data_IF_174156944231
#
_entry.id   IF_174156944231
#
_cell.length_a   1.000
_cell.length_b   1.000
_cell.length_c   1.000
_cell.angle_alpha   90.00
_cell.angle_beta   90.00
_cell.angle_gamma   90.00
#
_symmetry.space_group_name_H-M   'P 1'
#
loop_
_entity.id
_entity.type
_entity.pdbx_description
1 polymer ?
#
# COMPACT_ATOMS: atom_id res chain seq x y z
N UNK A 1 28.12 11.81 7.72
CA UNK A 1 27.26 12.62 8.23
C UNK A 1 25.72 11.65 8.16
N UNK A 2 25.04 11.40 8.96
CA UNK A 2 23.64 10.14 8.32
C UNK A 2 22.63 10.75 9.39
N UNK A 3 21.92 10.86 8.13
CA UNK A 3 20.63 11.79 8.81
C UNK A 3 18.99 10.67 8.73
N UNK A 4 18.14 10.98 10.06
CA UNK A 4 16.95 9.88 9.43
C UNK A 4 16.08 10.56 10.77
N UNK A 5 14.43 10.23 9.60
CA UNK A 5 13.54 11.02 10.88
C UNK A 5 12.95 9.69 11.80
N UNK A 6 13.58 8.64 11.74
CA UNK A 6 13.27 7.48 12.70
C UNK A 6 14.50 6.55 12.85
N UNK A 7 14.75 6.70 14.01
CA UNK A 7 16.23 5.38 14.70
C UNK A 7 15.18 4.33 15.30
N UNK A 8 16.26 3.22 14.85
CA UNK A 8 16.16 1.64 14.91
C UNK A 8 17.37 1.35 16.16
N UNK A 9 17.68 0.47 16.66
CA UNK A 9 18.59 -0.53 16.92
C UNK A 9 19.23 -0.55 15.45
N UNK A 10 18.97 -0.94 14.92
CA UNK A 10 19.41 -2.37 13.51
C UNK A 10 20.15 -0.70 12.67
N UNK A 11 19.15 0.49 12.16
CA UNK A 11 20.01 1.47 11.57
C UNK A 11 21.29 2.39 13.02
N UNK A 12 21.56 2.22 14.23
CA UNK A 12 22.66 2.12 14.76
C UNK A 12 23.75 1.19 14.88
N UNK A 13 23.42 -0.34 14.95
CA UNK A 13 24.11 -1.12 14.52
C UNK A 13 24.80 -0.69 13.07
N UNK A 14 23.83 -0.78 11.98
CA UNK A 14 24.83 0.00 10.61
C UNK A 14 25.54 1.34 10.42
N UNK A 15 24.96 1.96 11.49
CA UNK A 15 25.64 3.51 11.67
C UNK A 15 27.15 3.33 12.37
N UNK A 16 26.99 2.21 13.31
CA UNK A 16 28.44 2.10 13.95
C UNK A 16 29.77 1.00 12.58
N UNK A 17 29.13 0.26 12.40
CA UNK A 17 29.99 -0.32 11.17
C UNK A 17 29.99 0.34 10.13
N UNK A 18 29.56 1.38 9.46
CA UNK A 18 29.68 2.11 8.36
C UNK A 18 30.25 4.17 9.12
N UNK A 19 30.28 4.19 10.18
CA UNK A 19 31.46 5.40 10.47
C UNK A 19 32.55 4.72 11.31
N UNK A 20 33.82 5.14 10.65
CA UNK A 20 34.64 4.67 10.78
C UNK A 20 35.34 5.89 12.10
N UNK A 21 34.94 7.15 12.74
CA UNK A 21 35.18 7.36 14.34
C UNK A 21 33.44 7.41 14.82
N UNK A 22 33.98 7.72 16.14
CA UNK A 22 31.97 7.41 16.80
C UNK A 22 31.27 8.79 16.50
N UNK A 23 30.67 8.41 15.83
CA UNK A 23 29.73 9.62 15.64
C UNK A 23 29.13 10.33 16.72
N UNK A 24 28.90 11.76 16.91
CA UNK A 24 28.26 12.59 17.72
C UNK A 24 26.60 12.44 17.36
N UNK A 25 25.99 11.91 18.43
CA UNK A 25 24.41 11.79 18.53
C UNK A 25 23.98 13.27 18.76
N UNK A 26 23.25 13.49 17.65
CA UNK A 26 22.71 14.90 17.91
C UNK A 26 20.65 14.61 17.64
N UNK A 27 19.95 14.35 18.82
CA UNK A 27 18.59 14.10 18.78
C UNK A 27 17.98 15.40 19.37
N UNK A 28 17.09 16.00 18.87
CA UNK A 28 16.71 17.05 18.72
C UNK A 28 15.31 16.76 19.72
N UNK A 29 14.68 15.73 20.25
CA UNK A 29 14.05 15.20 20.35
C UNK A 29 13.43 13.55 20.45
N UNK A 30 14.62 13.30 21.74
CA UNK A 30 14.15 11.60 22.10
C UNK A 30 12.96 11.07 22.75
N UNK A 31 12.40 12.29 23.53
CA UNK A 31 11.47 11.91 24.70
C UNK A 31 9.89 12.38 24.49
N UNK A 32 9.70 13.16 23.27
CA UNK A 32 8.59 13.06 22.63
C UNK A 32 7.42 11.36 22.84
N UNK A 33 6.50 11.86 23.33
CA UNK A 33 5.26 11.16 23.55
C UNK A 33 4.38 10.47 22.33
N UNK A 34 4.81 11.45 21.09
CA UNK A 34 4.14 10.94 19.86
C UNK A 34 5.40 11.39 18.98
N UNK A 35 5.36 10.33 17.77
CA UNK A 35 6.16 10.35 16.65
C UNK A 35 5.48 11.07 15.72
N UNK A 36 4.55 11.87 15.50
CA UNK A 36 3.96 12.97 14.78
C UNK A 36 4.41 14.10 15.24
N UNK A 37 3.74 14.99 14.66
CA UNK A 37 4.32 16.46 14.73
C UNK A 37 2.65 17.16 15.57
N UNK A 38 2.30 18.21 16.51
CA UNK A 38 1.11 18.30 17.06
C UNK A 38 0.10 18.95 16.33
N UNK A 39 0.59 19.87 15.44
CA UNK A 39 -0.25 20.51 14.08
C UNK A 39 -0.77 19.65 13.14
N UNK A 40 -0.65 18.19 13.17
CA UNK A 40 -1.35 17.00 12.33
C UNK A 40 -2.46 16.13 13.08
N UNK A 41 -3.35 16.68 12.37
CA UNK A 41 -4.99 16.06 12.77
C UNK A 41 -4.91 14.09 12.18
N UNK A 42 -4.80 13.52 12.62
CA UNK A 42 -4.72 12.24 12.00
C UNK A 42 -6.01 10.83 12.60
N UNK A 43 -6.75 10.79 11.25
CA UNK A 43 -7.59 9.26 11.79
C UNK A 43 -7.85 8.65 10.88
N UNK A 44 -8.78 7.55 11.12
CA UNK A 44 -8.99 6.30 9.77
C UNK A 44 -10.31 6.52 9.80
N UNK A 45 -10.82 5.35 9.09
CA UNK A 45 -11.69 5.23 8.74
C UNK A 45 -11.96 4.12 8.23
N UNK A 46 -12.79 3.02 8.66
CA UNK A 46 -13.65 1.55 8.48
C UNK A 46 -14.29 1.46 7.50
N UNK A 47 -13.50 1.26 5.81
CA UNK A 47 -14.33 0.38 4.57
C UNK A 47 -13.95 -0.38 4.14
N UNK A 48 -15.53 -1.26 4.05
CA UNK A 48 -15.76 -2.22 3.16
C UNK A 48 -14.74 -2.47 2.02
N UNK A 49 -14.32 -3.15 1.44
CA UNK A 49 -13.06 -3.58 -0.01
C UNK A 49 -13.93 -2.56 -1.11
N UNK A 50 -15.40 -3.03 -1.30
CA UNK A 50 -16.16 -2.56 -2.28
C UNK A 50 -16.63 -1.61 -2.18
N UNK A 51 -16.41 -1.02 -1.55
CA UNK A 51 -17.07 0.78 -1.39
C UNK A 51 -15.45 1.47 -1.42
N UNK A 52 -14.62 0.94 -1.15
CA UNK A 52 -13.18 1.76 -0.84
C UNK A 52 -12.94 2.79 -1.84
N UNK A 53 -13.01 2.45 -3.16
CA UNK A 53 -13.41 3.79 -4.71
C UNK A 53 -14.22 4.45 -4.81
N UNK A 54 -15.50 4.25 -3.94
CA UNK A 54 -16.36 5.39 -4.27
C UNK A 54 -16.30 6.22 -2.71
N UNK A 55 -15.35 5.97 -1.83
CA UNK A 55 -14.93 6.73 -0.88
C UNK A 55 -14.11 7.56 -1.27
N UNK A 56 -13.25 6.81 -1.75
CA UNK A 56 -11.34 7.87 -2.49
C UNK A 56 -11.98 9.12 -3.36
N UNK A 57 -12.70 8.41 -4.49
CA UNK A 57 -13.61 9.40 -5.22
C UNK A 57 -14.10 10.86 -4.43
N UNK A 58 -15.11 10.03 -3.58
CA UNK A 58 -16.24 11.25 -3.07
C UNK A 58 -15.54 12.46 -2.45
N UNK A 59 -13.96 11.70 -1.51
CA UNK A 59 -13.10 12.65 -0.84
C UNK A 59 -12.37 13.51 -1.72
N UNK A 60 -11.78 12.82 -2.87
CA UNK A 60 -10.80 13.83 -3.71
C UNK A 60 -12.10 14.51 -4.36
N UNK A 61 -13.32 14.38 -4.51
CA UNK A 61 -14.04 15.67 -5.13
C UNK A 61 -14.80 16.48 -4.48
N UNK A 62 -14.64 16.66 -2.86
CA UNK A 62 -14.88 17.65 -2.07
C UNK A 62 -13.76 18.38 -1.62
N UNK A 63 -12.63 17.48 -1.61
CA UNK A 63 -11.30 18.08 -1.61
C UNK A 63 -10.68 18.42 -3.05
N UNK A 64 -10.96 18.96 -3.91
CA UNK A 64 -10.80 19.47 -5.34
C UNK A 64 -9.51 20.79 -4.97
N UNK A 65 -10.03 21.39 -4.82
CA UNK A 65 -9.46 23.01 -4.05
C UNK A 65 -8.21 22.89 -3.28
N UNK A 66 -7.76 21.59 -2.44
CA UNK A 66 -6.73 21.42 -1.77
C UNK A 66 -5.85 20.98 -2.25
N UNK A 67 -5.25 20.48 -1.21
CA UNK A 67 -3.30 20.03 -2.27
C UNK A 67 -3.32 18.70 -0.73
N UNK A 68 -3.68 17.33 -1.99
CA UNK A 68 -3.85 16.44 -1.51
C UNK A 68 -3.17 15.03 -2.27
N UNK A 69 -2.20 14.57 -1.18
CA UNK A 69 -1.38 13.21 -1.66
C UNK A 69 -2.24 11.69 -1.03
N UNK A 70 -2.07 11.04 -2.37
CA UNK A 70 -2.71 9.52 -1.78
C UNK A 70 -1.50 9.12 -2.22
N UNK A 71 -1.90 7.58 -1.37
CA UNK A 71 -0.63 6.66 -0.84
C UNK A 71 -1.59 5.76 -1.38
N UNK A 72 -0.76 4.85 -2.26
CA UNK A 72 -1.06 3.78 -2.59
C UNK A 72 0.44 2.46 -3.02
N UNK A 73 -0.32 1.00 -2.50
CA UNK A 73 0.61 -0.10 -2.27
C UNK A 73 1.55 -0.37 -3.59
N UNK A 74 0.97 -0.36 -4.87
CA UNK A 74 1.24 -0.48 -6.04
C UNK A 74 1.49 0.43 -7.35
N UNK A 75 2.55 0.40 -7.73
CA UNK A 75 2.40 1.44 -8.98
C UNK A 75 1.62 1.13 -9.96
N UNK A 76 0.87 -0.37 -10.11
CA UNK A 76 0.09 -0.10 -11.12
C UNK A 76 -1.36 -0.11 -10.53
N UNK A 77 -1.55 0.29 -9.11
CA UNK A 77 -2.97 0.97 -8.25
C UNK A 77 -2.38 2.29 -9.25
N UNK A 78 -1.39 3.00 -8.86
CA UNK A 78 -1.29 4.50 -9.41
C UNK A 78 -1.82 4.29 -10.38
N UNK A 79 -0.94 4.07 -11.34
CA UNK A 79 -1.42 4.12 -12.63
C UNK A 79 -2.44 4.01 -13.27
N UNK A 80 -3.38 2.79 -12.78
CA UNK A 80 -5.22 2.24 -12.67
C UNK A 80 -5.69 3.63 -12.21
N UNK A 81 -5.79 4.13 -11.38
CA UNK A 81 -6.50 5.28 -10.60
C UNK A 81 -6.19 6.51 -11.50
N UNK A 82 -5.24 6.56 -12.03
CA UNK A 82 -4.53 8.06 -12.40
C UNK A 82 -5.57 7.72 -13.92
N UNK A 83 -5.67 6.69 -14.42
CA UNK A 83 -5.96 6.94 -16.34
C UNK A 83 -7.58 7.23 -15.74
N UNK A 84 -8.36 6.36 -14.51
CA UNK A 84 -9.54 5.87 -14.28
C UNK A 84 -10.25 7.29 -13.73
N UNK A 85 -9.25 8.08 -13.06
CA UNK A 85 -9.70 9.50 -12.43
C UNK A 85 -9.73 10.59 -13.23
N UNK A 86 -8.55 10.66 -14.63
CA UNK A 86 -8.62 11.41 -15.94
C UNK A 86 -9.91 11.33 -17.14
N UNK A 87 -10.64 9.85 -16.42
CA UNK A 87 -12.04 9.13 -17.17
C UNK A 87 -13.22 10.12 -16.69
N UNK A 88 -13.13 10.44 -15.35
CA UNK A 88 -14.19 10.92 -14.74
C UNK A 88 -13.90 11.99 -14.45
N UNK A 89 -13.30 12.83 -15.43
CA UNK A 89 -13.11 14.47 -15.17
C UNK A 89 -12.65 15.18 -14.17
N UNK A 90 -11.44 14.15 -13.06
CA UNK A 90 -11.26 14.24 -11.81
C UNK A 90 -9.43 14.76 -12.26
N UNK A 91 -8.87 15.50 -12.08
CA UNK A 91 -7.45 16.12 -12.46
C UNK A 91 -6.69 15.37 -11.55
N UNK A 92 -5.76 14.12 -12.13
CA UNK A 92 -4.83 14.14 -10.64
C UNK A 92 -3.73 14.00 -11.69
N UNK A 93 -2.83 14.05 -10.85
CA UNK A 93 -1.36 13.69 -11.21
C UNK A 93 -0.59 12.35 -10.72
N UNK A 94 0.35 11.61 -11.38
CA UNK A 94 0.51 10.19 -10.94
C UNK A 94 2.15 10.80 -10.34
N UNK A 95 2.68 9.76 -9.58
CA UNK A 95 4.12 9.21 -9.36
C UNK A 95 4.75 7.95 -8.62
N UNK A 96 5.03 7.42 -9.68
CA UNK A 96 5.37 6.03 -8.96
C UNK A 96 6.85 5.42 -9.98
N UNK A 97 7.32 4.43 -9.29
CA UNK A 97 8.79 4.06 -9.50
C UNK A 97 8.89 3.30 -11.40
N UNK A 98 7.56 2.75 -11.65
CA UNK A 98 7.95 2.95 -12.88
C UNK A 98 8.10 3.88 -14.25
N UNK A 99 7.53 4.94 -13.93
CA UNK A 99 7.65 5.86 -14.71
C UNK A 99 9.23 6.19 -14.74
N UNK A 100 9.61 7.21 -16.43
CA UNK A 100 10.70 7.28 -16.57
C UNK A 100 11.05 8.77 -15.13
N UNK A 101 12.41 8.74 -15.31
CA UNK A 101 13.47 10.23 -13.90
C UNK A 101 12.68 11.35 -14.43
N UNK A 102 12.71 11.85 -15.39
CA UNK A 102 11.85 12.91 -16.20
C UNK A 102 10.76 13.48 -15.97
N UNK A 103 10.14 12.32 -16.40
CA UNK A 103 8.25 12.66 -15.72
C UNK A 103 8.05 12.71 -14.47
N UNK A 104 8.66 11.88 -13.58
CA UNK A 104 8.71 12.37 -12.12
C UNK A 104 9.17 13.40 -11.87
N UNK A 105 10.19 13.83 -12.05
CA UNK A 105 10.21 15.76 -12.06
C UNK A 105 9.37 16.19 -12.64
N UNK A 106 9.31 15.95 -13.74
CA UNK A 106 8.44 17.33 -14.20
C UNK A 106 6.90 17.45 -13.09
N UNK A 107 6.43 16.14 -13.06
CA UNK A 107 4.88 16.16 -12.19
C UNK A 107 5.75 16.62 -10.80
N UNK A 108 6.39 16.50 -10.14
CA UNK A 108 6.56 16.76 -8.95
C UNK A 108 6.52 18.17 -8.99
N UNK A 109 7.40 18.96 -9.92
CA UNK A 109 7.57 20.47 -9.64
C UNK A 109 6.29 20.90 -10.22
N UNK A 110 5.45 20.40 -10.94
CA UNK A 110 4.31 21.08 -11.13
C UNK A 110 3.55 20.95 -10.38
N UNK A 111 3.02 20.05 -9.23
CA UNK A 111 2.39 19.75 -8.25
C UNK A 111 3.10 20.66 -6.86
N UNK A 112 4.57 20.73 -6.73
CA UNK A 112 4.95 21.65 -6.29
C UNK A 112 4.63 23.12 -6.11
N UNK A 113 4.66 23.44 -7.11
CA UNK A 113 3.89 24.90 -7.90
C UNK A 113 2.90 24.93 -7.88
N UNK A 114 1.76 24.20 -7.87
CA UNK A 114 0.35 23.96 -7.85
C UNK A 114 0.13 24.67 -6.49
N UNK A 115 -0.90 25.44 -6.60
CA UNK A 115 -2.00 26.09 -5.20
C UNK A 115 -2.64 24.74 -4.45
N UNK A 116 -3.51 24.52 -6.00
CA UNK A 116 -4.09 22.72 -5.62
C UNK A 116 -3.91 22.39 -6.47
N UNK A 117 -4.23 20.98 -6.03
CA UNK A 117 -3.95 19.36 -6.75
C UNK A 117 -3.94 18.05 -5.94
N UNK A 118 -4.48 16.57 -6.44
CA UNK A 118 -4.34 16.00 -6.21
C UNK A 118 -2.82 15.27 -6.66
N UNK A 119 -2.30 14.39 -5.86
CA UNK A 119 -0.79 13.56 -6.44
C UNK A 119 -1.19 12.53 -6.14
N UNK A 120 -1.81 10.93 -6.85
CA UNK A 120 -1.15 9.63 -6.33
C UNK A 120 -0.22 9.31 -6.52
N UNK A 121 0.17 8.57 -5.64
CA UNK A 121 1.54 8.03 -5.22
C UNK A 121 1.94 6.50 -5.03
N UNK A 122 3.14 6.36 -4.88
CA UNK A 122 3.47 4.94 -3.88
C UNK A 122 4.59 5.53 -2.66
N UNK A 123 5.86 4.81 -2.50
CA UNK A 123 6.49 5.12 -1.07
C UNK A 123 7.50 5.91 -1.93
N UNK A 124 8.02 5.89 -2.91
CA UNK A 124 8.69 6.74 -3.84
C UNK A 124 8.86 8.39 -3.65
N UNK A 125 7.78 8.40 -3.28
CA UNK A 125 7.25 10.04 -2.75
C UNK A 125 7.45 10.48 -1.42
N UNK A 126 7.52 9.37 -0.73
CA UNK A 126 7.32 9.59 0.94
C UNK A 126 8.96 10.01 1.45
N UNK A 127 9.66 9.47 0.84
CA UNK A 127 11.29 9.81 1.22
C UNK A 127 11.99 10.93 0.54
N UNK A 128 12.63 11.91 0.76
CA UNK A 128 13.54 12.57 0.29
C UNK A 128 13.18 13.43 -0.53
N UNK A 129 12.07 13.60 -0.90
CA UNK A 129 11.40 14.95 -1.51
C UNK A 129 10.85 15.71 -0.90
N UNK A 130 10.87 17.08 -0.97
CA UNK A 130 10.80 18.22 -0.53
C UNK A 130 9.77 18.59 -1.23
N UNK A 131 8.49 18.35 -0.42
CA UNK A 131 6.80 18.58 -1.17
C UNK A 131 6.71 19.78 -0.27
N UNK A 132 6.30 20.88 -0.85
CA UNK A 132 5.54 22.45 0.33
C UNK A 132 4.07 21.74 0.75
N UNK A 133 4.05 22.23 1.93
CA UNK A 133 2.85 21.93 3.17
C UNK A 133 1.48 21.31 2.07
N UNK A 134 1.47 20.19 2.35
CA UNK A 134 -0.26 19.45 1.33
C UNK A 134 -1.11 19.31 3.10
N UNK A 135 -2.27 19.84 2.46
CA UNK A 135 -3.00 19.92 2.69
C UNK A 135 -3.45 18.45 3.95
N UNK A 136 -3.34 17.68 3.12
CA UNK A 136 -4.66 16.28 2.84
C UNK A 136 -3.12 14.88 2.85
N UNK A 137 -2.89 13.96 3.77
CA UNK A 137 -2.32 12.50 3.05
C UNK A 137 -3.64 11.95 3.28
N UNK A 138 -4.22 11.12 2.35
CA UNK A 138 -4.91 9.80 2.11
C UNK A 138 -3.70 8.63 1.75
N UNK A 139 -3.83 8.02 2.96
CA UNK A 139 -3.20 6.37 2.86
C UNK A 139 -4.74 5.41 2.67
N UNK A 140 -4.51 5.37 1.23
CA UNK A 140 -5.80 4.37 0.21
C UNK A 140 -5.59 3.26 1.01
N UNK A 141 -3.98 2.63 0.51
CA UNK A 141 -3.71 1.48 1.00
C UNK A 141 -2.98 1.21 2.26
N UNK A 142 -2.95 0.88 3.26
CA UNK A 142 -2.57 0.61 4.70
C UNK A 142 -0.61 0.46 4.18
N UNK A 143 0.17 1.04 4.77
CA UNK A 143 1.54 0.95 4.80
C UNK A 143 2.48 -0.27 4.84
N UNK A 144 3.53 -0.75 5.22
CA UNK A 144 3.69 -2.13 5.38
C UNK A 144 4.35 -2.01 6.58
N UNK A 145 5.22 -1.07 7.12
CA UNK A 145 5.77 -0.61 8.47
C UNK A 145 5.01 0.99 9.03
N UNK A 146 4.85 0.49 10.17
CA UNK A 146 4.15 1.83 11.21
C UNK A 146 5.47 3.42 10.48
N UNK A 147 6.67 3.07 10.68
CA UNK A 147 7.56 3.75 10.29
C UNK A 147 7.32 4.88 8.60
N UNK A 148 7.04 4.07 7.98
CA UNK A 148 6.58 4.40 6.53
C UNK A 148 5.16 5.43 6.63
N UNK A 149 4.50 5.07 7.57
CA UNK A 149 3.49 5.29 7.81
C UNK A 149 3.99 7.00 8.14
N UNK A 150 4.33 6.94 9.58
CA UNK A 150 5.29 8.35 9.96
C UNK A 150 5.62 9.11 8.61
N UNK A 151 6.90 8.36 7.77
CA UNK A 151 7.01 9.29 6.71
C UNK A 151 6.38 9.91 5.69
N UNK A 152 5.14 9.00 5.39
CA UNK A 152 3.91 9.60 4.65
C UNK A 152 3.49 10.89 5.08
N UNK A 153 2.85 10.74 6.29
CA UNK A 153 2.25 11.45 6.74
C UNK A 153 2.99 12.78 7.37
N UNK A 154 4.53 12.80 7.36
CA UNK A 154 5.68 13.71 7.59
C UNK A 154 5.20 14.53 6.38
N UNK A 155 5.07 14.38 5.07
CA UNK A 155 4.41 15.30 4.07
C UNK A 155 3.65 16.51 4.21
N UNK A 156 2.55 16.15 5.20
CA UNK A 156 2.23 17.33 5.77
C UNK A 156 2.32 17.95 6.99
N UNK A 157 1.90 19.41 7.38
CA UNK A 157 2.18 20.11 8.60
C UNK A 157 3.42 20.52 8.18
N UNK A 158 3.88 20.77 7.36
CA UNK A 158 5.53 21.13 7.43
C UNK A 158 5.68 22.58 7.94
N UNK A 159 6.22 23.05 8.49
CA UNK A 159 7.34 24.64 8.71
C UNK A 159 5.75 24.68 9.95
N UNK A 160 6.07 25.99 10.91
CA UNK A 160 6.14 26.60 11.56
C UNK A 160 4.64 27.49 11.37
N UNK A 161 3.83 27.12 12.04
CA UNK A 161 1.73 27.38 11.67
C UNK A 161 0.82 27.04 11.17
N UNK A 162 1.87 25.78 10.15
CA UNK A 162 1.03 25.09 9.15
C UNK A 162 0.05 23.76 9.82
N UNK A 163 -0.81 23.25 9.71
CA UNK A 163 -1.98 22.27 10.12
C UNK A 163 -1.81 21.71 8.98
N UNK A 164 -2.05 20.22 8.80
CA UNK A 164 -2.26 18.96 8.25
C UNK A 164 -3.19 17.97 8.59
N UNK A 165 -3.84 17.20 7.74
CA UNK A 165 -5.28 16.14 8.20
C UNK A 165 -4.31 15.08 6.99
N UNK A 166 -4.32 13.92 8.25
CA UNK A 166 -3.88 12.47 7.27
C UNK A 166 -5.18 11.09 7.42
N UNK A 167 -5.69 10.88 6.81
CA UNK A 167 -6.76 9.97 6.81
C UNK A 167 -6.05 8.24 6.61
N UNK A 168 -6.35 7.62 7.06
CA UNK A 168 -5.65 5.96 7.03
C UNK A 168 -7.50 5.03 6.61
N UNK A 169 -7.25 4.93 5.60
CA UNK A 169 -8.46 3.98 4.84
C UNK A 169 -7.75 2.29 5.48
N UNK A 170 -8.92 1.81 6.09
CA UNK A 170 -8.77 0.23 6.49
C UNK A 170 -9.90 -0.87 6.10
N UNK A 171 -9.70 -1.53 6.30
CA UNK A 171 -10.83 -2.90 6.03
C UNK A 171 -10.99 -3.19 7.79
N UNK A 172 -12.42 -4.10 7.65
CA UNK A 172 -12.52 -4.14 9.23
C UNK A 172 -11.35 -4.97 9.53
N UNK A 173 -11.33 -5.77 8.67
CA UNK A 173 -9.83 -7.51 8.92
C UNK A 173 -8.57 -6.51 9.18
N UNK A 174 -8.14 -5.55 8.82
CA UNK A 174 -7.37 -4.90 9.33
C UNK A 174 -6.86 -3.94 10.48
N UNK A 175 -8.15 -3.69 11.52
CA UNK A 175 -7.78 -3.24 11.97
C UNK A 175 -6.81 -3.22 13.77
N UNK A 176 -6.42 -4.62 13.21
CA UNK A 176 -4.92 -5.22 14.04
C UNK A 176 -3.75 -4.08 13.86
N UNK A 177 -3.97 -3.10 12.49
CA UNK A 177 -2.74 -2.74 12.54
C UNK A 177 -2.54 -1.09 13.36
N UNK A 178 -3.39 -0.63 13.86
CA UNK A 178 -3.68 0.06 14.78
C UNK A 178 -3.12 -0.27 16.29
N UNK A 179 -3.19 -1.15 16.03
CA UNK A 179 -2.11 -1.40 17.93
C UNK A 179 -0.88 -1.57 17.42
N UNK A 180 0.01 -1.84 16.05
CA UNK A 180 1.18 -1.55 15.59
C UNK A 180 1.52 0.17 15.57
N UNK A 181 0.22 0.70 15.16
CA UNK A 181 0.94 2.33 15.37
C UNK A 181 0.86 2.76 16.63
N UNK A 182 -0.27 2.34 17.45
CA UNK A 182 -0.05 2.75 19.31
C UNK A 182 0.70 2.44 19.83
N UNK A 183 1.40 1.30 19.07
CA UNK A 183 3.11 0.97 19.80
C UNK A 183 4.15 1.91 19.03
N UNK A 184 4.14 2.17 18.24
CA UNK A 184 5.34 3.10 16.86
C UNK A 184 4.63 4.49 17.69
N UNK A 185 4.21 4.98 18.89
CA UNK A 185 3.35 6.09 19.31
C UNK A 185 2.81 7.15 18.32
N UNK A 186 2.20 6.56 17.46
CA UNK A 186 1.04 7.48 16.43
C UNK A 186 -0.34 6.60 17.04
N UNK A 187 -0.83 7.66 17.55
CA UNK A 187 -2.38 7.95 18.17
C UNK A 187 -3.65 8.10 16.77
N UNK A 188 -4.34 7.66 16.60
CA UNK A 188 -5.48 7.97 15.47
C UNK A 188 -6.62 7.77 16.15
N UNK A 189 -7.69 8.65 15.47
CA UNK A 189 -8.82 8.82 16.04
C UNK A 189 -9.62 8.02 14.86
N UNK A 190 -11.01 7.69 15.32
CA UNK A 190 -12.32 7.36 14.09
C UNK A 190 -12.76 8.01 13.91
N UNK A 191 -12.54 8.74 12.29
CA UNK A 191 -13.37 9.87 11.61
C UNK A 191 -14.81 8.84 11.21
N UNK A 192 -15.89 9.76 11.81
CA UNK A 192 -16.91 9.36 11.54
C UNK A 192 -17.29 9.72 9.97
N UNK A 193 -17.97 9.18 8.94
CA UNK A 193 -18.42 9.05 8.12
C UNK A 193 -19.60 8.83 7.43
N UNK A 194 -21.09 9.29 7.07
CA UNK A 194 -22.01 9.10 6.57
C UNK A 194 -21.89 8.75 5.60
N UNK A 195 -22.35 7.02 5.06
CA UNK A 195 -22.43 6.67 4.25
C UNK A 195 -23.59 6.95 2.64
N UNK A 196 -24.26 7.74 3.37
CA UNK A 196 -25.17 8.88 2.66
C UNK A 196 -24.70 9.56 2.01
N UNK A 197 -23.67 10.35 2.11
CA UNK A 197 -23.04 11.58 1.25
C UNK A 197 -22.08 11.07 0.48
N UNK A 198 -21.67 9.72 -0.08
CA UNK A 198 -20.99 8.95 -0.67
C UNK A 198 -21.19 8.75 -2.27
N UNK A 199 -20.69 9.17 -3.58
CA UNK A 199 -21.46 9.25 -4.71
C UNK A 199 -21.60 7.92 -5.35
N UNK A 200 -22.58 7.45 -5.61
CA UNK A 200 -22.67 6.24 -6.25
C UNK A 200 -22.94 6.26 -7.44
N UNK A 201 -21.17 6.22 -7.79
CA UNK A 201 -20.79 5.81 -9.04
C UNK A 201 -20.63 4.18 -9.57
N UNK A 202 -20.91 3.41 -8.85
CA UNK A 202 -20.36 1.99 -9.19
C UNK A 202 -20.95 1.59 -10.43
N UNK A 203 -22.24 1.33 -11.21
CA UNK A 203 -22.58 1.42 -12.16
C UNK A 203 -21.85 1.76 -13.46
N UNK A 204 -21.36 3.26 -13.00
CA UNK A 204 -20.79 4.03 -14.29
C UNK A 204 -19.00 3.45 -14.38
N UNK A 205 -18.72 3.29 -13.24
CA UNK A 205 -17.26 3.12 -13.14
C UNK A 205 -17.05 1.59 -13.52
N UNK A 206 -18.45 0.50 -13.69
CA UNK A 206 -18.02 -0.92 -14.25
C UNK A 206 -18.89 -1.08 -15.63
N UNK A 207 -19.49 -0.05 -16.02
CA UNK A 207 -20.00 0.36 -17.67
C UNK A 207 -18.41 0.97 -18.41
N UNK A 208 -17.97 1.44 -17.79
CA UNK A 208 -16.69 2.30 -18.59
C UNK A 208 -15.85 1.31 -18.25
N UNK A 209 -15.03 0.74 -17.16
CA UNK A 209 -14.38 -0.38 -17.52
C UNK A 209 -14.58 -1.44 -18.39
N UNK A 210 -15.95 -1.95 -18.81
CA UNK A 210 -16.03 -2.31 -19.63
C UNK A 210 -16.16 -2.63 -20.73
N UNK A 211 -16.35 -1.07 -20.53
CA UNK A 211 -16.44 -0.43 -22.41
C UNK A 211 -14.75 -0.11 -23.13
N UNK A 212 -14.07 0.00 -22.25
CA UNK A 212 -12.64 0.65 -22.59
C UNK A 212 -12.03 -0.57 -22.23
N UNK A 213 -11.24 -0.99 -23.62
CA UNK A 213 -10.19 -2.02 -23.31
C UNK A 213 -9.19 -1.79 -22.57
N UNK A 214 -8.61 -0.45 -23.03
CA UNK A 214 -7.28 -0.01 -22.17
C UNK A 214 -7.64 -0.05 -20.47
N UNK A 215 -8.36 0.87 -20.16
CA UNK A 215 -8.84 0.87 -19.02
C UNK A 215 -8.94 -0.53 -18.39
N UNK A 216 -9.99 -1.21 -18.71
CA UNK A 216 -9.73 -2.78 -18.65
C UNK A 216 -8.58 -3.58 -18.43
N UNK A 217 -7.49 -3.42 -19.23
CA UNK A 217 -6.43 -4.17 -19.08
C UNK A 217 -5.61 -3.52 -17.89
N UNK A 218 -5.45 -2.05 -17.69
CA UNK A 218 -5.11 -1.50 -16.67
C UNK A 218 -5.77 -1.74 -15.05
N UNK A 219 -6.93 -1.77 -15.19
CA UNK A 219 -7.63 -2.03 -14.00
C UNK A 219 -7.31 -4.51 -13.81
N UNK A 220 -7.34 -4.82 -14.48
CA UNK A 220 -6.87 -6.10 -14.58
C UNK A 220 -5.39 -6.36 -13.58
N UNK A 221 -4.61 -5.61 -14.16
CA UNK A 221 -3.13 -5.31 -13.79
C UNK A 221 -3.08 -5.13 -12.63
N UNK A 222 -3.92 -3.85 -12.45
CA UNK A 222 -3.57 -3.25 -10.53
C UNK A 222 -4.58 -4.29 -10.04
N UNK A 223 -5.42 -4.70 -10.13
CA UNK A 223 -6.03 -5.51 -9.49
C UNK A 223 -5.25 -6.72 -8.78
N UNK A 224 -4.22 -7.40 -9.67
CA UNK A 224 -3.60 -8.41 -9.77
C UNK A 224 -2.02 -8.06 -8.90
N UNK A 225 -1.92 -6.67 -8.78
CA UNK A 225 -0.69 -6.04 -8.51
C UNK A 225 -1.29 -5.73 -6.78
N UNK A 226 -2.33 -5.88 -6.55
CA UNK A 226 -2.95 -5.30 -4.99
C UNK A 226 -3.04 -6.37 -4.31
N UNK A 227 -3.79 -7.56 -4.92
CA UNK A 227 -3.63 -8.74 -4.25
C UNK A 227 -2.27 -9.22 -4.12
N UNK A 228 -1.22 -9.27 -5.02
CA UNK A 228 -0.17 -9.90 -4.60
C UNK A 228 1.09 -8.92 -3.79
N UNK A 229 0.50 -7.59 -3.43
CA UNK A 229 0.97 -6.54 -2.91
C UNK A 229 0.70 -7.23 -0.74
N UNK A 230 -0.51 -7.44 -1.00
CA UNK A 230 -1.48 -7.78 -0.23
C UNK A 230 -0.71 -8.99 0.70
N UNK A 231 -0.67 -9.95 -0.51
CA UNK A 231 0.35 -11.25 -0.47
C UNK A 231 1.83 -10.95 0.15
N UNK A 232 2.10 -10.21 -0.18
CA UNK A 232 3.28 -10.01 0.29
C UNK A 232 3.91 -9.00 1.54
N UNK A 233 2.79 -8.78 2.17
CA UNK A 233 3.17 -7.60 3.09
C UNK A 233 3.73 -8.33 4.78
N UNK A 234 4.31 -7.86 5.32
CA UNK A 234 4.97 -8.51 6.35
C UNK A 234 4.23 -8.91 7.53
N UNK A 235 3.11 -7.92 8.06
CA UNK A 235 2.14 -8.26 9.03
C UNK A 235 0.95 -9.03 8.61
N UNK A 236 1.34 -10.73 8.67
CA UNK A 236 0.96 -11.60 8.15
C UNK A 236 -0.66 -12.03 9.44
N UNK A 237 -0.37 -11.74 9.83
CA UNK A 237 -1.58 -11.98 10.64
C UNK A 237 -2.83 -11.01 10.76
N UNK A 238 -2.67 -9.82 10.16
CA UNK A 238 -3.27 -8.59 10.24
C UNK A 238 -3.81 -8.64 8.80
N UNK A 239 -2.95 -8.36 7.52
CA UNK A 239 -2.72 -8.66 6.38
C UNK A 239 -2.99 -10.10 5.56
N UNK A 240 -3.87 -11.00 5.92
CA UNK A 240 -4.19 -12.27 5.88
C UNK A 240 -4.71 -12.30 4.06
N UNK A 241 -4.22 -12.84 3.36
CA UNK A 241 -5.13 -12.34 1.98
C UNK A 241 -6.11 -13.65 2.09
N UNK A 242 -6.67 -14.84 2.48
CA UNK A 242 -7.17 -15.80 3.16
C UNK A 242 -8.63 -15.15 3.63
N UNK A 243 -8.39 -13.82 3.81
CA UNK A 243 -9.67 -13.35 4.55
C UNK A 243 -10.10 -11.90 3.50
N UNK A 244 -9.10 -11.96 1.90
CA UNK A 244 -9.63 -10.78 1.20
C UNK A 244 -11.16 -11.67 0.64
N UNK A 245 -11.87 -10.99 0.75
CA UNK A 245 -12.60 -11.07 -0.69
C UNK A 245 -12.67 -10.92 -2.24
N UNK A 246 -12.18 -11.26 -2.91
CA UNK A 246 -11.92 -10.89 -4.11
C UNK A 246 -13.14 -10.53 -4.84
N UNK A 247 -14.00 -10.86 -4.75
CA UNK A 247 -15.26 -10.53 -5.28
C UNK A 247 -15.33 -8.98 -5.23
N UNK A 248 -15.48 -8.61 -3.70
CA UNK A 248 -15.60 -7.38 -3.08
C UNK A 248 -14.29 -6.30 -3.33
N UNK A 249 -13.13 -6.88 -3.42
CA UNK A 249 -12.06 -6.20 -4.26
C UNK A 249 -12.27 -5.69 -5.44
N UNK A 250 -12.39 -7.00 -6.04
CA UNK A 250 -13.19 -6.82 -7.77
C UNK A 250 -14.23 -5.32 -7.94
N UNK A 251 -14.86 -5.33 -6.98
CA UNK A 251 -15.70 -4.17 -7.58
C UNK A 251 -15.06 -3.38 -7.38
N UNK A 252 -14.03 -2.92 -6.38
CA UNK A 252 -13.36 -1.72 -6.43
C UNK A 252 -12.57 -1.10 -7.35
N UNK A 253 -12.06 -1.91 -8.16
CA UNK A 253 -11.62 -1.89 -9.48
C UNK A 253 -12.47 -2.02 -10.69
N UNK A 254 -13.78 -1.53 -10.22
CA UNK A 254 -14.80 -1.94 -10.84
C UNK A 254 -15.04 -3.06 -11.75
N UNK A 255 -14.83 -4.04 -11.09
CA UNK A 255 -15.16 -5.72 -12.54
C UNK A 255 -16.37 -6.23 -11.41
N UNK A 256 -17.53 -6.55 -12.19
CA UNK A 256 -18.54 -7.40 -11.95
C UNK A 256 -18.42 -8.76 -11.39
N UNK A 257 -16.93 -9.19 -12.61
CA UNK A 257 -16.58 -10.84 -12.17
C UNK A 257 -15.01 -10.65 -11.42
N UNK A 258 -14.42 -10.86 -10.82
CA UNK A 258 -13.11 -10.98 -10.39
C UNK A 258 -12.31 -11.45 -11.24
N UNK A 259 -11.05 -10.96 -12.04
CA UNK A 259 -10.72 -11.48 -13.16
C UNK A 259 -9.71 -13.04 -12.13
N UNK A 260 -9.02 -13.66 -13.09
CA UNK A 260 -8.38 -14.90 -12.82
C UNK A 260 -6.82 -14.27 -12.04
N UNK A 261 -6.35 -14.60 -10.80
CA UNK A 261 -5.48 -14.46 -10.40
C UNK A 261 -4.77 -15.73 -9.84
N UNK A 262 -3.36 -15.43 -10.04
CA UNK A 262 -2.55 -17.07 -9.41
C UNK A 262 -2.06 -16.53 -8.24
N UNK A 263 -1.82 -16.85 -7.05
CA UNK A 263 -1.31 -16.86 -6.22
C UNK A 263 -0.28 -17.92 -5.51
N UNK A 264 0.93 -17.39 -5.34
CA UNK A 264 1.74 -18.60 -5.02
C UNK A 264 0.64 -19.26 -3.42
N UNK A 265 -0.33 -19.61 -3.50
CA UNK A 265 -0.18 -20.37 -2.08
C UNK A 265 0.90 -21.31 -1.84
N UNK A 266 1.70 -21.12 -0.62
CA UNK A 266 3.15 -21.60 0.28
C UNK A 266 1.87 -22.58 1.02
N UNK A 267 2.10 -23.68 0.24
CA UNK A 267 1.71 -25.21 0.42
C UNK A 267 2.50 -25.42 2.21
N UNK A 268 1.59 -24.97 2.97
CA UNK A 268 1.91 -25.46 4.58
C UNK A 268 1.07 -26.40 4.34
N UNK A 269 1.41 -27.46 3.36
CA UNK A 269 1.19 -29.22 3.69
C UNK A 269 1.89 -29.58 5.37
N UNK A 270 1.16 -30.12 5.77
CA UNK A 270 1.91 -30.31 7.15
C UNK A 270 3.72 -30.83 6.84
N UNK A 271 4.10 -30.62 7.92
CA UNK A 271 5.58 -30.51 7.66
C UNK A 271 5.31 -32.32 8.23
N UNK A 272 5.36 -33.23 7.58
CA UNK A 272 5.83 -34.62 8.58
C UNK A 272 7.37 -34.33 8.81
N UNK A 273 7.29 -34.04 10.37
CA UNK A 273 8.76 -34.90 10.74
C UNK A 273 9.07 -36.21 10.87
N UNK A 274 9.96 -36.31 9.87
CA UNK A 274 10.23 -37.60 10.20
C UNK A 274 11.03 -37.90 10.77
N UNK A 275 9.83 -39.27 11.40
CA UNK A 275 10.35 -40.08 12.88
C UNK A 275 11.81 -40.20 12.92
N UNK A 276 12.54 -40.14 13.51
CA UNK A 276 14.35 -40.69 13.69
C UNK A 276 14.57 -42.35 13.36
N UNK A 277 14.96 -41.97 12.73
CA UNK A 277 16.06 -43.42 12.64
C UNK A 277 17.78 -43.34 12.78
N UNK A 278 18.50 -43.72 13.88
CA UNK A 278 19.63 -43.09 14.05
C UNK A 278 20.57 -44.03 13.01
N UNK A 279 21.63 -43.68 12.78
CA UNK A 279 23.08 -43.75 12.74
C UNK A 279 24.14 -42.83 12.00
N UNK A 280 25.06 -43.11 12.68
CA UNK A 280 26.44 -42.64 12.23
C UNK A 280 27.02 -42.80 10.80
N UNK A 281 27.25 -42.39 9.71
CA UNK A 281 28.45 -43.25 9.01
C UNK A 281 28.63 -42.18 7.43
N UNK A 282 29.50 -41.30 7.44
CA UNK A 282 30.50 -41.67 6.36
C UNK A 282 29.99 -41.58 4.96
N UNK A 283 30.48 -41.09 3.59
CA UNK A 283 30.59 -40.35 2.78
C UNK A 283 30.75 -41.88 1.61
N UNK A 284 30.01 -41.62 0.63
CA UNK A 284 30.51 -42.30 -0.28
C UNK A 284 29.97 -42.35 -1.43
N UNK A 285 30.31 -42.35 -2.92
CA UNK A 285 29.92 -42.39 -4.36
C UNK A 285 29.23 -41.48 -5.56
N UNK A 286 30.21 -41.01 -5.98
CA UNK A 286 29.68 -40.97 -7.54
C UNK A 286 29.08 -41.71 -8.27
N UNK A 287 28.80 -41.66 -9.48
CA UNK A 287 28.24 -42.23 -10.61
C UNK A 287 27.07 -43.26 -10.98
N UNK A 288 25.97 -43.15 -11.57
CA UNK A 288 25.15 -44.19 -12.13
C UNK A 288 24.13 -43.56 -12.64
N UNK A 289 23.52 -43.89 -13.94
CA UNK A 289 23.20 -43.18 -15.15
C UNK A 289 21.90 -42.50 -15.37
N UNK A 290 21.73 -41.43 -16.05
CA UNK A 290 20.64 -40.69 -16.55
C UNK A 290 19.03 -41.24 -16.58
N UNK A 291 17.94 -41.09 -15.91
CA UNK A 291 16.48 -41.76 -16.41
C UNK A 291 15.52 -40.18 -15.99
N UNK A 292 15.45 -40.22 -17.02
CA UNK A 292 14.51 -39.16 -17.50
C UNK A 292 12.94 -39.39 -16.50
N UNK A 293 12.89 -38.49 -15.53
CA UNK A 293 11.64 -37.97 -15.13
C UNK A 293 10.76 -36.95 -14.88
N UNK A 294 9.87 -36.57 -16.22
CA UNK A 294 9.35 -35.29 -16.30
C UNK A 294 8.29 -35.02 -15.21
N UNK A 295 8.41 -34.32 -14.17
CA UNK A 295 7.34 -33.96 -13.13
C UNK A 295 6.53 -33.37 -13.82
N UNK A 296 5.11 -33.81 -14.04
CA UNK A 296 3.93 -33.55 -14.47
C UNK A 296 3.62 -32.19 -13.46
N UNK A 297 3.72 -31.15 -13.62
CA UNK A 297 3.12 -29.75 -12.79
C UNK A 297 1.46 -29.90 -13.06
N UNK A 298 1.07 -30.21 -12.04
CA UNK A 298 -0.64 -30.20 -12.06
C UNK A 298 -0.87 -28.60 -11.68
N UNK A 299 -1.28 -27.75 -12.62
CA UNK A 299 -1.90 -26.27 -12.59
C UNK A 299 -3.30 -26.99 -12.13
N UNK A 300 -3.69 -26.34 -10.71
CA UNK A 300 -4.99 -25.99 -10.41
C UNK A 300 -5.48 -24.59 -10.65
N UNK A 301 -6.23 -24.43 -11.74
CA UNK A 301 -7.23 -23.05 -12.06
C UNK A 301 -8.43 -23.11 -11.01
N UNK A 302 -8.18 -22.68 -10.07
CA UNK A 302 -9.44 -21.98 -9.27
C UNK A 302 -10.64 -21.47 -10.08
N UNK A 303 -11.50 -21.81 -10.58
CA UNK A 303 -12.86 -21.08 -10.83
C UNK A 303 -13.73 -21.73 -9.51
N UNK A 304 -14.45 -20.09 -8.99
CA UNK A 304 -15.55 -20.43 -7.85
C UNK A 304 -16.47 -20.70 -8.14
N UNK A 305 -17.70 -21.88 -8.08
CA UNK A 305 -18.89 -22.36 -8.37
C UNK A 305 -19.80 -21.37 -8.16
N UNK A 306 -20.20 -20.41 -9.22
CA UNK A 306 -22.06 -19.65 -9.27
C UNK A 306 -22.95 -20.45 -8.59
N UNK A 307 -23.58 -20.22 -7.41
CA UNK A 307 -24.22 -20.62 -6.50
C UNK A 307 -25.32 -20.03 -7.22
N UNK A 308 -26.06 -21.23 -7.50
CA UNK A 308 -27.27 -21.38 -8.36
C UNK A 308 -28.40 -20.40 -7.30
N UNK A 309 -29.21 -20.05 -7.40
CA UNK A 309 -30.52 -19.45 -7.14
C UNK A 309 -31.42 -19.44 -8.17
#
# INVERSE_FOLDING_TARGET
>A
MLFSATQTKKTEALTALAVKKEPIYVGVDDHREQATVDTLEQGYIVCPSEKRMLVLFTFLKKNRKKKVMVFFSTCMSVKYHHELFNYIDLPVMSIHGKQQQTKRTTTFFQFCNAESGILLCTDVAARGLDIPAVDWIVQYDPPDDPKEYIHRVGRTARGLGTSGHALLVLRPEELGFLRYLKQAKVALNEFEFSWNKIADIQLQLEKLISRNYFLNQSAKEAFKSYVRAYDSHHLKTIFDVDTLDLAKVAKAFGFTVPPAIELRVANKGPTQKRKGGGGFGYFKGLNGPAGHKNAVHKTKIYRQKSGKR
#
